data_IF_822938295634
#
_entry.id   IF_822938295634
#
_cell.length_a   1.000
_cell.length_b   1.000
_cell.length_c   1.000
_cell.angle_alpha   90.00
_cell.angle_beta   90.00
_cell.angle_gamma   90.00
#
_symmetry.space_group_name_H-M   'P 1'
#
loop_
_entity.id
_entity.type
_entity.pdbx_description
1 polymer ?
#
# COMPACT_ATOMS: atom_id res chain seq x y z
N UNK A 1 -5.08 -21.65 7.82
CA UNK A 1 -4.37 -20.70 7.22
C UNK A 1 -3.64 -19.74 7.95
N UNK A 2 -4.01 -19.16 8.70
CA UNK A 2 -3.64 -17.80 9.98
C UNK A 2 -2.09 -18.16 10.86
N UNK A 3 -2.37 -19.84 11.10
CA UNK A 3 -1.54 -20.01 11.73
C UNK A 3 -0.12 -20.53 10.70
N UNK A 4 -0.06 -21.16 9.26
CA UNK A 4 0.75 -21.55 8.51
C UNK A 4 1.16 -20.10 8.11
N UNK A 5 0.40 -18.58 7.94
CA UNK A 5 1.12 -17.60 7.35
C UNK A 5 1.63 -17.16 8.98
N UNK A 6 1.67 -17.51 10.16
CA UNK A 6 2.53 -16.93 11.06
C UNK A 6 4.07 -17.54 11.11
N UNK A 7 3.63 -18.98 10.59
CA UNK A 7 4.85 -20.24 10.09
C UNK A 7 6.06 -19.06 9.37
N UNK A 8 5.28 -19.06 8.19
CA UNK A 8 5.69 -18.56 6.81
C UNK A 8 6.73 -17.33 7.15
N UNK A 9 6.34 -16.62 7.80
CA UNK A 9 6.71 -15.13 8.20
C UNK A 9 8.15 -15.05 8.99
N UNK A 10 8.93 -16.16 8.68
CA UNK A 10 10.29 -16.46 9.86
C UNK A 10 10.23 -15.77 10.84
N UNK A 11 8.98 -15.50 12.17
CA UNK A 11 9.91 -15.20 13.06
C UNK A 11 10.09 -16.12 13.80
N UNK A 12 9.91 -17.05 13.53
CA UNK A 12 9.88 -18.75 14.09
C UNK A 12 11.90 -19.20 14.00
N UNK A 13 12.64 -18.92 12.82
CA UNK A 13 13.93 -19.34 12.43
C UNK A 13 14.00 -20.02 12.11
N UNK A 14 12.49 -20.87 11.55
CA UNK A 14 12.72 -22.26 10.43
C UNK A 14 12.62 -22.13 9.05
N UNK A 15 13.70 -23.62 9.03
CA UNK A 15 13.87 -23.52 7.91
C UNK A 15 12.41 -23.62 6.85
N UNK A 16 12.76 -23.57 5.42
CA UNK A 16 11.55 -23.68 3.86
C UNK A 16 10.97 -25.24 4.25
N UNK A 17 12.01 -26.06 5.08
CA UNK A 17 11.59 -27.30 4.84
C UNK A 17 10.74 -28.13 5.87
N UNK A 18 10.95 -27.40 7.23
CA UNK A 18 10.65 -27.94 8.23
C UNK A 18 9.41 -27.05 8.60
N UNK A 19 8.56 -25.68 7.62
CA UNK A 19 7.43 -25.20 7.22
C UNK A 19 6.89 -25.92 6.64
N UNK A 20 7.23 -26.57 5.02
CA UNK A 20 6.82 -27.60 4.48
C UNK A 20 6.34 -29.02 5.40
N UNK A 21 7.03 -29.71 5.74
CA UNK A 21 6.54 -30.80 6.77
C UNK A 21 5.36 -30.51 7.73
N UNK A 22 5.42 -29.42 8.89
CA UNK A 22 4.28 -28.98 9.73
C UNK A 22 2.89 -28.38 8.63
N UNK A 23 2.74 -28.26 7.65
CA UNK A 23 2.19 -27.61 6.61
C UNK A 23 1.38 -28.82 6.10
N UNK A 24 1.85 -29.64 5.86
CA UNK A 24 1.40 -31.01 5.26
C UNK A 24 0.79 -31.86 6.74
N UNK A 25 1.36 -31.65 7.71
CA UNK A 25 0.59 -32.64 8.41
C UNK A 25 -0.26 -31.65 9.55
N UNK A 26 -0.15 -30.33 9.22
CA UNK A 26 -1.69 -29.53 9.76
C UNK A 26 -2.81 -29.94 8.76
N UNK A 27 -2.51 -29.61 7.41
CA UNK A 27 -3.23 -29.68 6.35
C UNK A 27 -4.23 -31.29 6.29
N UNK A 28 -2.96 -32.16 6.70
CA UNK A 28 -3.78 -33.87 6.89
C UNK A 28 -4.45 -34.09 7.95
N UNK A 29 -3.98 -33.33 9.01
CA UNK A 29 -4.53 -33.49 10.29
C UNK A 29 -5.47 -32.85 10.46
N UNK A 30 -6.02 -31.71 10.35
CA UNK A 30 -7.31 -30.63 9.81
C UNK A 30 -7.43 -30.37 11.85
N UNK A 31 -6.13 -29.69 12.48
CA UNK A 31 -5.64 -28.65 13.26
C UNK A 31 -6.18 -27.84 13.79
N UNK A 32 -7.35 -27.14 14.19
CA UNK A 32 -7.92 -26.20 14.56
C UNK A 32 -7.81 -26.02 16.05
N UNK A 33 -7.72 -24.59 16.24
CA UNK A 33 -7.85 -23.58 17.41
C UNK A 33 -6.73 -23.96 18.53
N UNK A 34 -6.84 -23.86 19.53
CA UNK A 34 -5.46 -23.18 20.67
C UNK A 34 -5.27 -24.69 21.04
N UNK A 35 -6.30 -25.44 21.75
CA UNK A 35 -6.57 -25.98 22.45
C UNK A 35 -5.96 -27.14 21.49
N UNK A 36 -5.88 -27.72 20.20
CA UNK A 36 -5.40 -28.93 19.94
C UNK A 36 -4.09 -28.78 19.62
N UNK A 37 -3.38 -27.43 19.57
CA UNK A 37 -2.13 -27.48 19.98
C UNK A 37 -1.24 -27.63 21.31
N UNK A 38 -2.52 -27.57 22.10
CA UNK A 38 -1.59 -27.70 23.90
C UNK A 38 -1.17 -28.99 23.40
N UNK A 39 -1.37 -29.89 23.47
CA UNK A 39 -1.44 -31.32 23.50
C UNK A 39 -0.61 -32.42 22.13
N UNK A 40 0.42 -32.83 23.05
CA UNK A 40 1.58 -33.43 21.82
C UNK A 40 0.70 -34.64 20.44
N UNK A 41 1.57 -34.14 19.47
CA UNK A 41 0.82 -35.34 18.26
C UNK A 41 1.48 -36.45 18.42
N UNK A 42 0.34 -37.33 18.30
CA UNK A 42 1.70 -38.96 17.95
C UNK A 42 1.47 -39.28 16.72
N UNK A 43 0.11 -38.45 16.32
CA UNK A 43 -0.59 -39.56 15.05
C UNK A 43 1.28 -39.39 13.60
N UNK A 44 1.18 -40.20 13.38
CA UNK A 44 2.47 -40.76 12.26
C UNK A 44 1.48 -40.60 10.52
N UNK A 45 1.59 -39.80 9.64
CA UNK A 45 0.83 -40.37 8.32
C UNK A 45 2.43 -40.91 7.49
N UNK A 46 1.40 -41.56 6.14
CA UNK A 46 2.56 -42.54 5.72
C UNK A 46 3.19 -41.79 4.63
N UNK A 47 3.10 -40.52 4.57
CA UNK A 47 3.97 -39.24 4.17
C UNK A 47 5.50 -39.05 4.97
N UNK A 48 5.14 -39.23 6.27
CA UNK A 48 6.19 -38.78 7.02
C UNK A 48 7.70 -39.52 6.89
N UNK A 49 8.54 -39.08 7.25
CA UNK A 49 9.74 -39.78 6.92
C UNK A 49 9.58 -39.96 8.69
N UNK A 50 10.82 -40.73 8.94
CA UNK A 50 11.78 -40.80 10.39
C UNK A 50 11.75 -39.17 10.94
N UNK A 51 11.75 -38.91 12.24
CA UNK A 51 12.01 -37.84 12.57
C UNK A 51 11.23 -36.45 12.49
N UNK A 52 9.90 -36.95 11.27
CA UNK A 52 9.36 -35.70 11.02
C UNK A 52 8.41 -35.26 12.40
N UNK A 53 8.07 -36.12 12.94
CA UNK A 53 6.85 -35.52 13.95
C UNK A 53 7.76 -35.01 15.38
N UNK A 54 8.62 -35.15 15.27
CA UNK A 54 9.30 -34.44 16.09
C UNK A 54 9.48 -33.04 15.97
N UNK A 55 9.96 -32.95 14.67
CA UNK A 55 9.81 -31.50 14.36
C UNK A 55 8.54 -31.01 14.14
N UNK A 56 7.91 -31.67 13.65
CA UNK A 56 5.95 -31.38 13.84
C UNK A 56 6.07 -30.70 15.33
N UNK A 57 6.45 -31.47 16.39
CA UNK A 57 5.83 -31.06 17.90
C UNK A 57 6.87 -30.06 18.16
N UNK A 58 8.16 -29.86 17.62
CA UNK A 58 9.11 -28.66 18.22
C UNK A 58 8.23 -27.88 17.36
N UNK A 59 8.14 -27.52 16.40
CA UNK A 59 7.11 -25.74 15.44
C UNK A 59 6.18 -25.93 16.50
N UNK A 60 5.30 -27.01 16.97
CA UNK A 60 3.98 -27.06 17.69
C UNK A 60 4.24 -25.86 19.36
N UNK A 61 5.30 -26.93 20.07
CA UNK A 61 5.37 -26.52 21.28
C UNK A 61 5.66 -24.58 20.92
N UNK A 62 7.26 -24.26 19.91
CA UNK A 62 7.55 -22.77 20.08
C UNK A 62 6.06 -22.15 19.74
N UNK A 63 4.86 -22.55 18.97
CA UNK A 63 3.90 -21.72 18.70
C UNK A 63 3.11 -21.39 20.18
N UNK A 64 3.14 -22.62 20.57
CA UNK A 64 2.28 -22.67 22.06
C UNK A 64 2.94 -21.75 22.98
N UNK A 65 4.30 -21.79 23.13
CA UNK A 65 5.20 -20.97 24.35
C UNK A 65 5.24 -19.32 23.56
N UNK A 66 5.33 -19.36 22.30
CA UNK A 66 5.10 -17.75 21.56
C UNK A 66 4.09 -17.30 21.79
N UNK A 67 2.74 -17.97 21.70
CA UNK A 67 1.76 -17.28 22.07
C UNK A 67 1.07 -17.23 23.36
N UNK A 68 1.03 -17.60 24.18
CA UNK A 68 0.94 -17.88 25.62
C UNK A 68 0.36 -17.04 26.02
N UNK A 69 1.57 -16.08 26.34
CA UNK A 69 1.09 -14.61 27.15
C UNK A 69 0.18 -13.69 26.70
N UNK A 70 0.95 -13.49 25.06
CA UNK A 70 -0.42 -12.73 24.37
C UNK A 70 -1.68 -13.24 24.77
N UNK A 71 -1.96 -14.61 24.46
CA UNK A 71 -3.67 -15.19 24.26
C UNK A 71 -4.00 -14.98 25.71
N UNK A 72 -3.11 -14.96 27.05
CA UNK A 72 -3.67 -15.31 28.37
C UNK A 72 -4.33 -13.60 28.62
N UNK A 73 -3.47 -12.41 27.75
CA UNK A 73 -4.24 -11.45 27.74
C UNK A 73 -5.37 -11.20 27.02
N UNK A 74 -5.64 -11.77 26.20
CA UNK A 74 -6.92 -11.41 25.14
C UNK A 74 -7.98 -12.75 25.29
N UNK A 75 -8.00 -13.59 26.59
CA UNK A 75 -9.00 -14.17 26.77
C UNK A 75 -9.79 -12.90 28.17
N UNK A 76 -8.49 -12.15 28.94
CA UNK A 76 -9.10 -11.33 30.11
C UNK A 76 -10.92 -10.89 29.31
N UNK A 77 -11.94 -11.07 29.82
CA UNK A 77 -13.04 -9.97 29.71
C UNK A 77 -12.89 -8.53 29.27
N UNK A 78 -12.44 -8.35 30.65
CA UNK A 78 -12.69 -6.88 31.34
C UNK A 78 -11.02 -6.16 30.54
N UNK A 79 -10.43 -6.31 29.43
CA UNK A 79 -8.81 -5.61 29.63
C UNK A 79 -8.90 -4.85 28.56
N UNK A 80 -8.42 -3.70 28.83
CA UNK A 80 -8.63 -2.50 28.15
C UNK A 80 -7.42 -2.12 26.79
N UNK A 81 -7.71 -1.29 26.05
CA UNK A 81 -6.91 -1.09 24.96
C UNK A 81 -5.76 -0.97 25.20
N UNK A 82 -5.30 -0.46 26.22
CA UNK A 82 -3.73 -0.65 26.88
C UNK A 82 -3.34 -1.84 27.14
N UNK A 83 -3.86 -2.65 27.94
CA UNK A 83 -2.98 -3.86 28.16
C UNK A 83 -3.09 -5.00 26.74
N UNK A 84 -4.16 -4.63 26.03
CA UNK A 84 -4.27 -5.59 24.56
C UNK A 84 -3.08 -4.99 23.86
N UNK A 85 -3.07 -3.78 23.80
CA UNK A 85 -1.73 -3.30 22.74
C UNK A 85 -0.51 -3.45 23.28
N UNK A 86 -0.64 -3.26 24.86
CA UNK A 86 1.13 -3.80 25.58
C UNK A 86 0.90 -4.83 25.14
N UNK A 87 0.16 -5.83 25.04
CA UNK A 87 0.44 -7.57 25.42
C UNK A 87 1.30 -7.45 24.02
N UNK A 88 0.41 -6.78 22.77
CA UNK A 88 0.76 -7.05 21.20
C UNK A 88 2.50 -6.62 21.60
N UNK A 89 2.57 -5.41 21.90
CA UNK A 89 3.77 -4.73 21.89
C UNK A 89 5.22 -5.47 22.41
N UNK A 90 4.92 -6.26 23.79
CA UNK A 90 5.59 -7.09 24.50
C UNK A 90 5.96 -8.25 23.56
N UNK A 91 4.66 -8.92 22.77
CA UNK A 91 5.16 -9.57 21.63
C UNK A 91 6.07 -9.56 21.03
N UNK A 92 5.90 -8.22 20.05
CA UNK A 92 6.77 -7.33 19.36
C UNK A 92 8.60 -7.98 19.63
N UNK A 93 8.59 -6.75 20.74
CA UNK A 93 9.84 -7.13 21.69
C UNK A 93 10.39 -8.59 22.14
N UNK A 94 9.72 -9.65 22.66
CA UNK A 94 10.19 -10.91 22.87
C UNK A 94 10.52 -11.59 21.17
N UNK A 95 9.90 -11.41 20.13
CA UNK A 95 10.41 -11.88 18.99
C UNK A 95 11.42 -11.15 18.19
N UNK A 96 11.89 -10.25 18.84
CA UNK A 96 12.72 -9.50 17.81
C UNK A 96 12.11 -8.87 16.56
N UNK A 97 10.78 -8.27 16.49
CA UNK A 97 10.24 -8.46 15.40
C UNK A 97 11.32 -7.26 14.78
N UNK A 98 11.25 -6.29 15.97
CA UNK A 98 12.60 -5.40 14.34
C UNK A 98 13.40 -5.12 14.27
N UNK A 99 14.46 -6.32 15.22
CA UNK A 99 15.47 -6.54 14.36
C UNK A 99 15.47 -7.40 12.92
N UNK A 100 14.59 -8.39 13.05
CA UNK A 100 14.15 -8.96 11.97
C UNK A 100 13.68 -8.42 10.95
N UNK A 101 12.44 -7.22 10.90
CA UNK A 101 12.56 -6.33 10.03
C UNK A 101 13.69 -5.29 9.85
N UNK A 102 14.64 -5.35 10.45
CA UNK A 102 16.06 -4.62 10.13
C UNK A 102 16.77 -5.14 9.21
N UNK A 103 17.05 -6.24 9.52
CA UNK A 103 17.62 -7.66 8.44
C UNK A 103 17.23 -7.72 7.80
N UNK A 104 15.53 -7.33 7.35
CA UNK A 104 15.23 -7.33 5.90
C UNK A 104 15.51 -6.20 5.19
N UNK A 105 15.46 -5.19 5.77
CA UNK A 105 15.45 -3.55 5.18
C UNK A 105 17.28 -4.05 4.54
N UNK A 106 18.28 -4.41 5.29
CA UNK A 106 19.44 -4.91 5.06
C UNK A 106 19.38 -5.70 3.67
N UNK A 107 18.89 -6.55 3.46
CA UNK A 107 19.29 -7.26 2.29
C UNK A 107 18.51 -7.02 1.27
N UNK A 108 17.35 -6.29 1.51
CA UNK A 108 17.03 -5.38 0.19
C UNK A 108 18.27 -4.21 -0.32
N UNK A 109 18.71 -4.20 0.62
CA UNK A 109 19.81 -3.10 0.44
C UNK A 109 21.04 -3.22 -0.89
N UNK A 110 21.58 -4.66 0.26
CA UNK A 110 22.67 -5.58 -0.74
C UNK A 110 21.52 -5.76 -1.76
N UNK A 111 20.48 -6.38 -2.10
CA UNK A 111 20.16 -6.42 -3.48
C UNK A 111 19.78 -5.01 -4.60
N UNK A 112 20.22 -4.20 -3.99
CA UNK A 112 19.80 -2.71 -4.25
C UNK A 112 18.20 -2.29 -4.43
N UNK A 113 17.16 -3.07 -4.02
CA UNK A 113 16.36 -2.83 -3.90
C UNK A 113 15.77 -1.60 -3.10
N UNK A 114 16.06 -0.44 -3.25
CA UNK A 114 16.07 0.74 -3.03
C UNK A 114 14.55 1.28 -2.32
N UNK A 115 13.60 0.83 -3.06
CA UNK A 115 12.10 0.92 -2.65
C UNK A 115 11.78 0.04 -1.39
N UNK A 116 12.11 -1.53 -1.78
CA UNK A 116 11.61 -2.15 -0.39
C UNK A 116 12.56 -1.92 0.86
N UNK A 117 14.14 -1.56 0.26
CA UNK A 117 14.82 -1.16 1.84
C UNK A 117 14.05 0.01 2.42
N UNK A 118 13.74 0.64 1.87
CA UNK A 118 12.91 2.30 2.71
C UNK A 118 11.39 1.40 3.02
N UNK A 119 10.65 0.88 2.45
CA UNK A 119 9.24 0.86 3.31
C UNK A 119 9.85 -0.16 4.65
N UNK A 120 10.74 -1.24 4.70
CA UNK A 120 10.78 -1.91 5.60
C UNK A 120 11.39 -1.47 6.86
N UNK A 121 11.86 -0.27 6.11
CA UNK A 121 13.15 0.79 7.03
C UNK A 121 12.42 1.72 8.20
N UNK A 122 10.56 1.92 7.86
CA UNK A 122 9.56 2.30 8.63
C UNK A 122 8.63 1.74 9.13
N UNK A 123 8.64 0.52 8.99
CA UNK A 123 7.32 -0.30 8.81
C UNK A 123 7.19 -0.31 10.86
N UNK A 124 8.42 -0.71 11.40
CA UNK A 124 8.23 -0.84 12.89
C UNK A 124 7.55 0.63 13.35
N UNK A 125 8.72 1.36 12.95
CA UNK A 125 8.16 2.78 13.85
C UNK A 125 6.53 3.14 13.52
N UNK A 126 6.25 3.07 12.06
CA UNK A 126 4.71 3.08 11.78
C UNK A 126 3.74 2.05 12.70
N UNK A 127 4.15 1.35 12.96
CA UNK A 127 3.43 0.40 13.45
C UNK A 127 2.90 0.67 15.04
N UNK A 128 4.22 1.00 15.25
CA UNK A 128 4.08 1.70 17.10
C UNK A 128 3.65 2.69 17.17
N UNK A 129 3.70 3.99 16.03
CA UNK A 129 2.93 4.89 16.28
C UNK A 129 1.56 4.52 16.10
N UNK A 130 0.98 3.53 15.41
CA UNK A 130 -0.53 3.27 15.36
C UNK A 130 -0.64 2.55 17.09
N UNK A 131 0.15 1.75 17.62
CA UNK A 131 -0.24 1.42 19.22
C UNK A 131 -0.54 2.96 20.50
N UNK A 132 0.92 3.69 20.05
CA UNK A 132 0.67 5.31 20.54
C UNK A 132 -0.72 5.89 20.26
N UNK A 133 -1.43 5.77 19.20
CA UNK A 133 -2.26 6.72 19.29
C UNK A 133 -3.48 5.91 19.52
N UNK A 134 -3.78 4.64 19.21
CA UNK A 134 -4.74 3.69 20.01
C UNK A 134 -5.05 3.70 21.69
N UNK A 135 -3.91 3.61 22.43
CA UNK A 135 -3.45 4.06 23.64
C UNK A 135 -4.37 5.62 23.82
N UNK A 136 -3.36 6.58 23.22
CA UNK A 136 -3.43 7.85 23.27
C UNK A 136 -4.81 8.62 23.68
N UNK A 137 -5.78 7.85 22.74
CA UNK A 137 -7.49 7.63 22.34
C UNK A 137 -7.98 7.36 22.94
N UNK A 138 -8.02 5.85 23.18
CA UNK A 138 -9.00 5.04 23.65
C UNK A 138 -8.27 3.93 25.15
N UNK A 139 -7.45 4.06 25.13
CA UNK A 139 -6.65 3.62 26.34
C UNK A 139 -7.02 2.52 27.83
N UNK A 140 -7.85 3.58 28.07
CA UNK A 140 -8.71 3.00 29.11
C UNK A 140 -10.02 2.25 28.84
N UNK A 141 -10.51 2.60 27.51
CA UNK A 141 -11.68 1.55 27.60
C UNK A 141 -11.76 0.05 27.38
N UNK A 142 -12.87 -0.58 27.63
CA UNK A 142 -12.70 -1.82 27.49
C UNK A 142 -13.30 -2.25 26.19
N UNK A 143 -12.38 -3.40 25.67
CA UNK A 143 -13.31 -3.81 24.65
C UNK A 143 -12.91 -5.53 24.16
N UNK A 144 -13.59 -5.85 23.73
CA UNK A 144 -13.82 -7.11 23.07
C UNK A 144 -12.96 -7.72 22.53
N UNK A 145 -12.27 -9.01 22.63
CA UNK A 145 -10.74 -8.98 21.44
C UNK A 145 -11.27 -8.94 19.56
N UNK A 146 -12.69 -8.87 19.50
CA UNK A 146 -13.00 -8.71 17.99
C UNK A 146 -12.89 -7.13 18.37
N UNK A 147 -13.60 -6.30 18.52
CA UNK A 147 -13.58 -5.26 18.79
C UNK A 147 -11.96 -4.39 18.74
N UNK A 148 -11.12 -4.76 19.60
CA UNK A 148 -9.79 -4.79 19.33
C UNK A 148 -9.14 -4.78 18.24
N UNK A 149 -9.35 -5.98 17.41
CA UNK A 149 -8.61 -6.73 16.05
C UNK A 149 -9.26 -5.42 15.31
N UNK A 150 -10.63 -5.05 15.13
CA UNK A 150 -11.47 -4.46 14.06
C UNK A 150 -10.94 -2.73 14.24
N UNK A 151 -10.52 -2.45 15.58
CA UNK A 151 -9.95 -1.07 15.83
C UNK A 151 -8.44 -1.24 15.54
N UNK A 152 -7.66 -2.01 16.26
CA UNK A 152 -6.28 -2.50 15.64
C UNK A 152 -6.10 -2.86 13.73
N UNK A 153 -7.00 -3.36 13.18
CA UNK A 153 -7.28 -3.63 11.53
C UNK A 153 -7.32 -2.04 10.66
N UNK A 154 -7.97 -1.37 11.46
CA UNK A 154 -8.83 -0.13 10.97
C UNK A 154 -7.30 0.54 10.65
N UNK A 155 -6.38 0.96 12.23
CA UNK A 155 -5.56 1.69 12.96
C UNK A 155 -4.68 1.45 11.36
N UNK A 156 -3.86 0.06 11.08
CA UNK A 156 -2.64 -0.38 10.52
C UNK A 156 -3.18 -0.25 8.99
N UNK A 157 -4.92 -0.17 8.90
CA UNK A 157 -4.88 -0.08 7.11
C UNK A 157 -5.04 1.11 6.77
N UNK A 158 -4.63 2.13 7.66
CA UNK A 158 -4.36 3.58 7.25
C UNK A 158 -2.92 4.28 7.29
N UNK A 159 -1.93 3.01 7.84
CA UNK A 159 -0.75 3.32 7.71
C UNK A 159 -0.14 3.64 6.11
N UNK A 160 0.29 4.63 5.86
CA UNK A 160 0.78 4.53 4.18
C UNK A 160 2.76 5.10 4.64
N UNK A 161 3.33 4.00 3.88
CA UNK A 161 4.76 4.39 4.03
C UNK A 161 4.97 5.08 2.80
N UNK A 162 5.04 6.58 3.14
CA UNK A 162 6.11 7.84 2.44
C UNK A 162 7.62 6.92 1.39
N UNK A 163 7.18 6.31 0.25
CA UNK A 163 9.16 6.25 -0.53
C UNK A 163 9.02 7.69 -1.05
N UNK A 164 10.34 7.99 -0.26
CA UNK A 164 11.46 9.21 -0.47
C UNK A 164 11.56 9.04 -1.79
N UNK A 165 11.11 9.59 -3.22
CA UNK A 165 11.81 9.35 -4.73
C UNK A 165 13.14 9.63 -4.14
N UNK A 166 13.96 8.59 -4.50
CA UNK A 166 15.55 8.46 -5.01
C UNK A 166 15.76 9.27 -5.81
N UNK A 167 17.21 9.78 -5.54
CA UNK A 167 18.47 10.22 -6.28
C UNK A 167 18.09 11.57 -7.05
N UNK A 168 18.64 11.88 -7.43
CA UNK A 168 19.02 13.42 -8.69
C UNK A 168 18.46 12.15 -9.97
N UNK A 169 19.11 11.21 -10.27
CA UNK A 169 19.23 10.34 -11.79
C UNK A 169 17.54 9.52 -11.79
N UNK A 170 16.86 10.26 -11.79
CA UNK A 170 15.17 9.38 -11.49
C UNK A 170 14.29 10.53 -12.59
N UNK A 171 12.75 9.81 -13.04
CA UNK A 171 12.08 10.19 -13.86
C UNK A 171 11.07 10.56 -12.48
N UNK A 172 10.71 11.85 -12.15
CA UNK A 172 9.35 11.89 -11.88
C UNK A 172 7.88 11.90 -12.08
N UNK A 173 7.34 10.34 -12.39
CA UNK A 173 6.04 10.52 -12.31
C UNK A 173 4.82 11.08 -11.11
N UNK A 174 3.81 11.84 -11.19
CA UNK A 174 3.35 12.19 -10.69
C UNK A 174 1.36 12.50 -11.46
N UNK A 175 0.71 12.69 -10.29
CA UNK A 175 -0.34 13.23 -10.53
C UNK A 175 -0.75 14.52 -10.75
N UNK A 176 -1.38 15.39 -11.42
CA UNK A 176 -1.79 17.04 -12.00
C UNK A 176 -2.21 17.43 -10.64
N UNK A 177 -2.93 17.20 -9.43
CA UNK A 177 -3.69 17.48 -8.55
C UNK A 177 -2.93 17.74 -7.27
N UNK A 178 -1.62 16.52 -7.22
CA UNK A 178 -0.77 16.09 -5.94
C UNK A 178 0.51 16.61 -6.22
N UNK A 179 0.99 16.78 -7.50
CA UNK A 179 2.82 16.69 -7.42
C UNK A 179 3.20 18.20 -7.83
N UNK A 180 3.35 18.50 -6.57
CA UNK A 180 4.18 20.02 -6.81
C UNK A 180 5.56 19.94 -7.18
N UNK A 181 5.67 20.20 -8.33
CA UNK A 181 7.67 20.93 -8.70
C UNK A 181 8.10 21.89 -8.05
N UNK A 182 9.35 21.61 -6.91
CA UNK A 182 10.16 22.70 -6.56
C UNK A 182 11.23 23.25 -7.85
N UNK A 183 11.41 22.50 -8.11
CA UNK A 183 12.86 22.96 -9.39
C UNK A 183 12.23 23.05 -10.75
N UNK A 184 12.72 23.06 -11.89
CA UNK A 184 12.20 23.52 -13.07
C UNK A 184 12.95 22.23 -13.85
N UNK A 185 12.07 21.41 -14.10
CA UNK A 185 12.32 20.09 -15.30
C UNK A 185 12.75 20.71 -17.06
N UNK A 186 13.83 19.84 -17.29
CA UNK A 186 14.20 19.76 -18.82
C UNK A 186 12.82 19.43 -19.62
N UNK A 187 12.02 18.93 -19.48
CA UNK A 187 10.93 18.42 -20.16
C UNK A 187 9.97 17.80 -19.18
N UNK A 188 8.87 17.75 -19.76
CA UNK A 188 7.63 17.69 -19.20
C UNK A 188 6.70 16.78 -20.25
N UNK A 189 6.43 15.51 -20.03
CA UNK A 189 5.43 14.90 -20.55
C UNK A 189 4.36 14.78 -19.75
N UNK A 190 3.05 15.57 -20.12
CA UNK A 190 1.55 15.22 -20.01
C UNK A 190 0.97 13.93 -20.72
N UNK A 191 0.46 13.24 -19.88
CA UNK A 191 0.07 12.08 -20.79
C UNK A 191 -1.50 11.75 -20.37
N UNK A 192 -2.25 11.89 -21.11
CA UNK A 192 -3.97 11.33 -20.66
C UNK A 192 -4.94 12.96 -21.11
N UNK A 193 -3.85 14.04 -22.36
CA UNK A 193 -4.86 14.60 -22.15
C UNK A 193 -5.55 14.61 -23.20
N UNK A 194 -6.53 14.14 -22.49
CA UNK A 194 -8.27 13.50 -23.06
C UNK A 194 -9.15 14.55 -22.52
N UNK A 195 -10.17 14.89 -23.30
CA UNK A 195 -10.98 15.52 -23.06
C UNK A 195 -12.12 14.63 -21.81
N UNK A 196 -12.09 15.76 -20.40
CA UNK A 196 -13.05 14.71 -19.86
C UNK A 196 -12.18 14.68 -18.66
N UNK A 197 -11.15 13.91 -18.83
CA UNK A 197 -9.70 13.83 -17.93
C UNK A 197 -8.95 15.10 -18.03
N UNK A 198 -8.54 15.61 -18.89
CA UNK A 198 -7.77 17.02 -18.33
C UNK A 198 -8.33 18.22 -19.15
N UNK A 199 -8.52 19.19 -18.55
CA UNK A 199 -9.19 19.05 -17.11
C UNK A 199 -10.39 17.95 -16.71
N UNK A 200 -10.54 17.59 -15.52
CA UNK A 200 -11.45 16.82 -14.63
C UNK A 200 -12.58 16.85 -15.00
N UNK A 201 -13.55 16.22 -16.04
CA UNK A 201 -15.13 17.23 -15.75
C UNK A 201 -15.36 16.91 -14.15
N UNK A 202 -15.81 17.84 -13.53
CA UNK A 202 -16.21 18.27 -12.41
C UNK A 202 -18.06 17.98 -12.91
N UNK A 203 -18.57 16.68 -12.16
CA UNK A 203 -20.29 16.46 -12.06
C UNK A 203 -20.54 16.71 -11.54
N UNK A 204 -21.55 18.15 -10.89
CA UNK A 204 -22.57 18.39 -10.06
C UNK A 204 -23.18 17.02 -9.67
N UNK A 205 -22.88 17.23 -8.34
CA UNK A 205 -23.43 15.71 -7.46
C UNK A 205 -23.01 15.71 -6.06
N UNK A 206 -24.13 15.18 -5.81
CA UNK A 206 -24.31 15.30 -4.20
C UNK A 206 -25.79 15.80 -3.39
N UNK A 207 -25.56 15.80 -2.25
CA UNK A 207 -27.66 15.30 -1.36
C UNK A 207 -27.38 17.64 -1.68
N UNK A 208 -26.23 18.18 -1.56
CA UNK A 208 -26.15 19.79 -1.47
C UNK A 208 -25.66 20.32 -3.31
N UNK A 209 -26.29 21.04 -3.51
CA UNK A 209 -26.18 21.86 -5.23
C UNK A 209 -25.08 22.73 -4.98
N UNK A 210 -24.36 23.20 -5.96
CA UNK A 210 -23.55 24.46 -5.94
C UNK A 210 -24.10 25.78 -5.50
N UNK A 211 -25.59 25.76 -5.81
CA UNK A 211 -25.95 27.23 -5.37
C UNK A 211 -26.40 27.37 -4.16
N UNK A 212 -26.92 26.17 -3.08
CA UNK A 212 -27.24 25.79 -1.99
C UNK A 212 -25.36 26.02 -0.75
N UNK A 213 -24.50 25.18 -1.82
CA UNK A 213 -22.68 25.35 -1.03
C UNK A 213 -23.00 27.05 -1.09
N UNK A 214 -22.92 27.45 -2.30
CA UNK A 214 -22.60 29.27 -2.13
C UNK A 214 -23.40 29.79 -0.69
N UNK A 215 -24.70 29.78 -0.82
CA UNK A 215 -25.52 30.26 0.25
C UNK A 215 -24.68 29.75 1.36
N UNK A 216 -24.66 28.50 1.71
CA UNK A 216 -23.75 28.27 2.90
C UNK A 216 -22.73 28.60 3.06
N UNK A 217 -21.91 28.86 2.67
CA UNK A 217 -20.11 29.16 2.57
C UNK A 217 -20.77 30.60 2.86
N UNK A 218 -21.38 31.49 2.51
CA UNK A 218 -21.87 33.11 2.44
C UNK A 218 -22.23 33.26 4.21
N UNK A 219 -22.87 31.99 5.00
CA UNK A 219 -22.83 31.91 6.53
C UNK A 219 -21.82 31.31 7.21
N UNK A 220 -20.70 31.32 6.49
CA UNK A 220 -19.40 30.73 7.11
C UNK A 220 -19.50 29.31 7.51
N UNK A 221 -20.45 28.73 6.76
CA UNK A 221 -20.40 27.06 6.25
C UNK A 221 -18.63 26.72 5.91
N UNK A 222 -18.07 25.97 6.25
CA UNK A 222 -16.88 25.37 5.77
C UNK A 222 -17.49 23.76 5.06
N UNK A 223 -17.67 23.89 3.26
CA UNK A 223 -18.07 22.85 2.70
C UNK A 223 -17.07 22.57 1.64
N UNK A 224 -17.20 21.21 0.97
CA UNK A 224 -16.20 20.85 -0.02
C UNK A 224 -16.60 22.21 -1.37
N UNK A 225 -15.59 22.46 -2.25
CA UNK A 225 -15.72 22.87 -3.50
C UNK A 225 -16.69 22.85 -4.06
N UNK A 226 -17.37 23.86 -5.05
CA UNK A 226 -18.16 24.03 -5.96
C UNK A 226 -17.59 23.63 -7.07
N UNK A 227 -18.15 23.01 -8.11
CA UNK A 227 -18.01 22.98 -9.79
C UNK A 227 -16.66 23.88 -10.30
N UNK A 228 -17.26 24.92 -10.34
CA UNK A 228 -16.60 26.38 -10.69
C UNK A 228 -15.42 26.21 -9.92
N UNK A 229 -15.54 26.22 -8.78
CA UNK A 229 -13.97 26.48 -7.88
C UNK A 229 -13.13 25.27 -7.95
N UNK A 230 -13.30 23.44 -8.51
CA UNK A 230 -13.02 22.84 -8.72
C UNK A 230 -12.18 23.17 -9.79
N UNK A 231 -12.63 23.86 -11.55
CA UNK A 231 -12.38 23.63 -12.23
C UNK A 231 -11.28 25.21 -12.30
N UNK A 232 -11.07 26.07 -11.56
CA UNK A 232 -10.40 26.92 -11.45
C UNK A 232 -9.16 26.28 -10.21
N UNK A 233 -9.50 25.23 -9.80
CA UNK A 233 -8.21 24.99 -8.57
C UNK A 233 -7.28 24.15 -10.12
N UNK A 234 -7.78 23.17 -11.04
CA UNK A 234 -7.35 22.32 -11.98
C UNK A 234 -6.34 23.37 -13.08
N UNK A 235 -7.06 24.46 -13.58
CA UNK A 235 -5.95 25.49 -14.19
C UNK A 235 -5.02 25.57 -13.96
N UNK A 236 -5.25 26.41 -12.49
CA UNK A 236 -4.12 26.74 -11.57
C UNK A 236 -2.92 25.33 -11.58
N UNK A 237 -3.44 24.38 -11.53
CA UNK A 237 -2.61 23.14 -11.30
C UNK A 237 -1.93 23.22 -12.57
N UNK A 238 -2.16 23.14 -13.67
CA UNK A 238 -1.92 23.14 -15.04
C UNK A 238 -1.15 23.97 -15.54
N UNK A 239 -1.20 25.67 -15.22
CA UNK A 239 -0.97 26.64 -15.12
C UNK A 239 0.47 26.54 -14.74
N UNK A 240 0.44 26.18 -13.27
CA UNK A 240 1.85 25.86 -12.10
C UNK A 240 2.63 24.70 -13.05
N UNK A 241 2.40 24.01 -13.50
CA UNK A 241 3.12 22.78 -14.09
C UNK A 241 3.63 23.27 -15.09
N UNK A 242 2.70 23.65 -16.32
CA UNK A 242 3.48 24.29 -17.80
C UNK A 242 4.06 25.38 -18.08
N UNK A 243 4.69 26.34 -16.50
CA UNK A 243 5.72 27.00 -15.69
C UNK A 243 6.70 26.43 -15.79
N UNK A 244 6.57 25.12 -15.47
CA UNK A 244 8.11 24.77 -15.00
C UNK A 244 9.42 23.96 -15.83
N UNK A 245 8.99 23.70 -17.20
CA UNK A 245 9.96 23.33 -17.81
C UNK A 245 10.44 24.18 -18.62
N UNK A 246 11.91 23.90 -18.53
CA UNK A 246 12.65 24.67 -19.12
C UNK A 246 12.71 24.46 -20.85
N UNK A 247 12.66 23.23 -21.12
CA UNK A 247 12.96 23.21 -22.56
C UNK A 247 11.90 22.45 -23.45
N UNK A 248 11.05 21.48 -22.64
CA UNK A 248 10.14 20.77 -23.50
C UNK A 248 8.90 20.74 -23.30
N UNK A 249 7.72 20.73 -23.45
CA UNK A 249 6.57 20.10 -23.08
C UNK A 249 6.21 19.52 -24.47
N UNK A 250 5.47 17.99 -23.69
CA UNK A 250 5.55 17.11 -24.38
C UNK A 250 3.77 16.71 -23.94
N UNK A 251 2.55 17.04 -24.92
CA UNK A 251 1.65 16.75 -24.69
C UNK A 251 0.91 15.65 -25.63
N UNK A 252 0.93 14.28 -24.76
CA UNK A 252 0.34 12.92 -25.00
C UNK A 252 -1.80 12.87 -25.07
N UNK A 253 -1.97 12.36 -25.90
CA UNK A 253 -3.79 12.26 -25.87
C UNK A 253 -3.98 10.49 -26.54
N UNK A 254 -4.70 10.01 -26.53
CA UNK A 254 -5.01 9.18 -27.18
C UNK A 254 -6.62 8.84 -27.83
N UNK A 255 -5.96 8.45 -28.82
CA UNK A 255 -7.42 8.14 -29.98
C UNK A 255 -8.39 7.98 -29.37
N UNK A 256 -8.02 6.13 -28.59
CA UNK A 256 -9.29 5.12 -28.27
C UNK A 256 -9.04 4.81 -27.07
N UNK A 257 -9.81 4.05 -26.09
CA UNK A 257 -9.96 4.04 -24.84
C UNK A 257 -10.09 1.95 -25.14
N UNK A 258 -8.93 1.38 -24.25
CA UNK A 258 -9.03 0.21 -23.78
C UNK A 258 -10.45 -0.45 -24.84
N UNK A 259 -11.49 -0.18 -24.43
CA UNK A 259 -13.18 -0.89 -24.89
C UNK A 259 -13.18 -0.33 -26.47
N UNK A 260 -12.22 -0.05 -27.05
CA UNK A 260 -11.96 0.71 -28.46
C UNK A 260 -13.58 1.84 -28.76
N UNK A 261 -13.35 2.67 -27.94
CA UNK A 261 -13.98 4.06 -27.94
C UNK A 261 -13.12 4.84 -28.53
N UNK A 262 -14.20 5.99 -29.16
CA UNK A 262 -13.10 6.92 -29.58
C UNK A 262 -13.21 8.08 -28.49
N UNK A 263 -11.65 8.61 -28.12
CA UNK A 263 -11.74 9.25 -27.32
C UNK A 263 -11.19 10.88 -28.25
N UNK A 264 -11.40 11.72 -27.60
CA UNK A 264 -11.05 13.47 -28.27
C UNK A 264 -10.03 13.81 -26.67
N UNK A 265 -9.48 14.83 -27.65
CA UNK A 265 -8.15 15.41 -27.34
C UNK A 265 -8.68 16.61 -26.52
N UNK A 266 -8.18 17.02 -25.61
CA UNK A 266 -8.46 18.22 -24.45
C UNK A 266 -8.82 19.59 -25.29
N UNK A 267 -9.33 19.69 -25.09
CA UNK A 267 -9.61 21.42 -25.79
C UNK A 267 -8.57 22.29 -25.43
N UNK A 268 -8.18 22.29 -24.38
CA UNK A 268 -6.01 23.06 -23.86
C UNK A 268 -5.43 22.89 -25.23
N UNK A 269 -4.97 21.30 -25.82
CA UNK A 269 -4.48 21.13 -26.85
C UNK A 269 -5.09 22.54 -27.69
N UNK A 270 -6.06 22.92 -28.06
CA UNK A 270 -6.58 23.62 -29.58
C UNK A 270 -6.31 24.95 -28.34
N UNK A 271 -6.19 25.19 -27.21
CA UNK A 271 -5.72 26.90 -27.02
C UNK A 271 -4.57 27.04 -27.10
N UNK A 272 -3.54 25.58 -26.98
CA UNK A 272 -1.71 25.95 -26.91
C UNK A 272 -1.51 25.79 -28.74
N UNK A 273 -1.94 25.02 -29.42
CA UNK A 273 -2.28 25.36 -31.05
C UNK A 273 -2.05 26.46 -31.21
N UNK A 274 -3.09 27.22 -30.80
CA UNK A 274 -3.60 28.88 -31.40
C UNK A 274 -2.39 30.00 -30.62
N UNK A 275 -1.71 29.38 -29.36
CA UNK A 275 -0.86 30.21 -28.94
C UNK A 275 1.06 29.78 -29.99
N UNK A 276 0.70 29.02 -29.78
CA UNK A 276 2.40 28.30 -30.73
C UNK A 276 2.17 27.50 -31.69
N UNK A 277 2.03 28.09 -32.98
CA UNK A 277 1.22 27.43 -33.82
C UNK A 277 2.09 26.90 -34.71
N UNK A 278 3.63 26.88 -34.13
CA UNK A 278 4.58 25.50 -34.63
C UNK A 278 5.12 24.58 -33.86
N UNK A 279 3.42 24.09 -33.37
CA UNK A 279 3.33 22.78 -32.82
C UNK A 279 3.37 21.53 -33.66
N UNK A 280 4.03 20.53 -33.32
CA UNK A 280 4.06 19.33 -34.35
C UNK A 280 3.11 18.27 -33.75
N UNK A 281 2.26 17.78 -34.21
CA UNK A 281 1.76 16.51 -33.80
C UNK A 281 2.40 15.62 -34.58
N UNK A 282 2.98 14.32 -33.52
CA UNK A 282 3.26 13.20 -34.07
C UNK A 282 2.07 11.94 -33.62
N UNK A 283 1.95 10.88 -34.87
CA UNK A 283 0.86 10.14 -34.18
C UNK A 283 1.94 8.86 -34.26
N UNK A 284 1.84 7.71 -33.26
CA UNK A 284 2.65 7.12 -32.79
C UNK A 284 1.64 5.80 -32.96
N UNK A 285 1.64 4.77 -34.00
CA UNK A 285 0.62 4.12 -34.45
C UNK A 285 1.68 2.98 -33.58
N UNK A 286 1.14 1.48 -33.12
CA UNK A 286 1.27 0.62 -32.73
C UNK A 286 2.97 0.12 -33.31
N UNK A 287 3.53 0.06 -32.28
CA UNK A 287 5.03 0.21 -32.90
C UNK A 287 5.14 -1.61 -32.12
N UNK A 288 5.04 -2.32 -33.12
CA UNK A 288 5.67 -3.90 -32.75
C UNK A 288 6.93 -3.84 -32.06
N UNK A 289 7.07 -4.12 -30.71
CA UNK A 289 8.42 -3.97 -30.15
C UNK A 289 9.35 -5.52 -30.95
N UNK A 290 10.32 -5.04 -31.48
CA UNK A 290 11.05 -6.48 -31.63
C UNK A 290 11.72 -6.87 -31.02
N UNK A 291 11.10 -8.49 -30.97
CA UNK A 291 11.48 -9.48 -29.86
C UNK A 291 13.35 -9.53 -29.32
N UNK A 292 13.59 -8.27 -30.00
CA UNK A 292 15.18 -8.11 -29.99
C UNK A 292 15.25 -6.84 -28.47
N UNK A 293 14.26 -6.64 -28.22
CA UNK A 293 14.35 -5.30 -27.27
C UNK A 293 13.30 -6.27 -26.07
N UNK A 294 12.84 -7.57 -25.77
CA UNK A 294 12.31 -7.77 -25.07
C UNK A 294 13.35 -8.76 -24.05
N UNK A 295 14.02 -7.86 -23.53
CA UNK A 295 14.99 -7.80 -22.59
C UNK A 295 14.41 -8.46 -21.10
N UNK A 296 13.63 -8.81 -20.76
CA UNK A 296 12.89 -9.07 -19.40
C UNK A 296 11.32 -9.76 -19.43
N UNK A 297 11.34 -10.82 -18.93
CA UNK A 297 10.36 -12.13 -18.68
C UNK A 297 9.16 -11.00 -18.32
N UNK A 298 9.03 -9.99 -17.85
CA UNK A 298 7.61 -9.48 -17.31
C UNK A 298 7.05 -8.43 -18.51
N UNK A 299 7.77 -8.48 -19.10
CA UNK A 299 7.68 -7.54 -20.36
C UNK A 299 7.27 -8.57 -21.65
N UNK A 300 7.66 -9.80 -21.69
CA UNK A 300 7.06 -10.90 -22.38
C UNK A 300 6.21 -11.45 -22.37
N UNK A 301 5.17 -10.96 -21.45
CA UNK A 301 3.78 -11.45 -21.01
C UNK A 301 2.84 -10.32 -20.69
N UNK A 302 3.02 -8.74 -21.36
CA UNK A 302 2.00 -7.78 -21.70
C UNK A 302 1.93 -7.81 -23.48
#
# INVERSE_FOLDING_TARGET
QTVMRFVRLKFMELDENMCDIFENYILKSNRRGYRSYVKNWEKVYPFMEEGHIEIVNTIREQIVEGLQELRDEFIKKDATVFERTKAVYLFTVKHNIQDKIQKKAEEFREKKVVALEKEYSQIYESVINVFDRLVALMGDEIVTTEEYNDILEAGLSQVKIGIIPPGIDTIMVGNIERTRLKDTKKILFFLGMNDGIVPKNSTPGGIITDSERDILKSKNYKLAPTTRENIFKQRIYLYSLFAKPLEQIVLCYSKSDSDGSTLRKSYIIGILEKMFPNMKEKHFEEIEIPVSHITNKKVALQ
#
